data_IF_555896152331
#
_entry.id   IF_555896152331
#
_cell.length_a   1.000
_cell.length_b   1.000
_cell.length_c   1.000
_cell.angle_alpha   90.00
_cell.angle_beta   90.00
_cell.angle_gamma   90.00
#
_symmetry.space_group_name_H-M   'P 1'
#
loop_
_entity.id
_entity.type
_entity.pdbx_description
1 polymer ?
#
# COMPACT_ATOMS: atom_id res chain seq x y z
N UNK A 1 15.45 -4.61 -16.73
CA UNK A 1 14.57 -5.54 -16.29
C UNK A 1 12.98 -5.52 -16.55
N UNK A 2 12.65 -6.47 -17.67
CA UNK A 2 11.50 -6.05 -17.80
C UNK A 2 10.61 -7.09 -16.72
N UNK A 3 9.63 -6.80 -16.03
CA UNK A 3 8.81 -7.28 -15.07
C UNK A 3 7.72 -7.35 -15.91
N UNK A 4 6.69 -8.77 -15.86
CA UNK A 4 5.83 -9.02 -16.62
C UNK A 4 4.87 -8.25 -16.25
N UNK A 5 3.94 -7.47 -17.12
CA UNK A 5 2.61 -6.63 -16.59
C UNK A 5 1.84 -7.31 -16.00
N UNK A 6 1.76 -8.57 -15.43
CA UNK A 6 0.76 -9.07 -15.16
C UNK A 6 1.40 -10.10 -13.59
N UNK A 7 2.55 -10.03 -13.11
CA UNK A 7 3.49 -10.69 -12.03
C UNK A 7 2.99 -9.55 -10.87
N UNK A 8 1.99 -10.16 -9.90
CA UNK A 8 1.96 -10.05 -8.75
C UNK A 8 1.24 -11.55 -7.95
N UNK A 9 1.83 -11.05 -6.50
CA UNK A 9 1.12 -12.34 -5.40
C UNK A 9 0.41 -11.33 -4.41
N UNK A 10 -0.98 -11.37 -4.43
CA UNK A 10 -1.97 -10.96 -3.52
C UNK A 10 -1.90 -11.64 -2.08
N UNK A 11 -2.03 -11.21 -1.34
CA UNK A 11 -2.88 -11.19 0.13
C UNK A 11 -1.60 -12.09 0.71
N UNK A 12 0.00 -11.94 0.28
CA UNK A 12 0.60 -12.34 0.84
C UNK A 12 1.51 -12.50 1.92
N UNK A 13 2.44 -13.35 2.11
CA UNK A 13 3.33 -12.97 3.60
C UNK A 13 4.92 -12.88 2.47
N UNK A 14 5.13 -11.35 2.36
CA UNK A 14 6.76 -11.56 1.77
C UNK A 14 7.68 -11.59 2.46
N UNK A 15 8.68 -12.11 2.24
CA UNK A 15 10.65 -11.69 2.75
C UNK A 15 11.26 -11.26 1.93
N UNK A 16 12.00 -10.15 3.06
CA UNK A 16 13.03 -9.73 2.03
C UNK A 16 14.14 -10.04 2.97
N UNK A 17 14.85 -9.35 2.56
CA UNK A 17 16.61 -9.06 3.83
C UNK A 17 16.31 -8.93 4.91
N UNK A 18 15.29 -8.13 5.14
CA UNK A 18 15.26 -7.04 6.29
C UNK A 18 14.07 -7.67 7.53
N UNK A 19 12.90 -8.36 6.69
CA UNK A 19 12.25 -8.85 7.65
C UNK A 19 11.07 -9.97 6.87
N UNK A 20 10.33 -10.16 7.02
CA UNK A 20 8.68 -10.55 6.98
C UNK A 20 7.97 -9.85 7.61
N UNK A 21 6.73 -9.83 6.28
CA UNK A 21 5.77 -9.05 6.75
C UNK A 21 4.47 -9.55 6.07
N UNK A 22 3.19 -9.56 6.49
CA UNK A 22 1.45 -9.71 5.08
C UNK A 22 1.83 -8.08 4.53
N UNK A 23 1.44 -8.23 3.29
CA UNK A 23 0.82 -7.35 2.53
C UNK A 23 -0.40 -7.85 1.21
N UNK A 24 -1.68 -6.67 0.93
CA UNK A 24 -2.62 -7.21 0.30
C UNK A 24 -1.62 -7.13 -1.25
N UNK A 25 -0.75 -6.58 -1.20
CA UNK A 25 -0.04 -7.16 -3.01
C UNK A 25 1.68 -7.13 -2.76
N UNK A 26 1.97 -7.54 -3.47
CA UNK A 26 3.68 -8.04 -3.35
C UNK A 26 3.96 -8.28 -5.00
N UNK A 27 5.24 -7.15 -5.90
CA UNK A 27 5.33 -6.69 -7.28
C UNK A 27 6.35 -7.10 -7.20
N UNK A 28 7.09 -7.70 -8.37
CA UNK A 28 7.11 -8.78 -9.24
C UNK A 28 6.10 -10.42 -8.47
N UNK A 29 6.28 -10.46 -7.62
CA UNK A 29 6.33 -11.33 -6.13
C UNK A 29 6.42 -11.31 -4.86
N UNK A 30 6.46 -11.84 -3.66
CA UNK A 30 7.09 -11.77 -2.51
C UNK A 30 8.07 -12.26 -1.65
N UNK A 31 9.24 -12.98 -2.82
CA UNK A 31 10.59 -13.16 -2.70
C UNK A 31 11.05 -11.95 -3.01
N UNK A 32 10.66 -10.91 -4.19
CA UNK A 32 11.69 -10.25 -4.76
C UNK A 32 10.75 -8.69 -5.17
N UNK A 33 9.69 -8.37 -3.77
CA UNK A 33 8.80 -7.04 -3.80
C UNK A 33 9.66 -5.96 -4.21
N UNK A 34 9.29 -5.36 -5.34
CA UNK A 34 9.92 -3.74 -5.35
C UNK A 34 8.33 -2.69 -5.09
N UNK A 35 8.05 -3.10 -5.89
CA UNK A 35 6.60 -2.60 -4.67
C UNK A 35 5.52 -3.29 -3.72
N UNK A 36 5.09 -2.58 -2.95
CA UNK A 36 4.46 -3.47 -2.05
C UNK A 36 3.35 -2.56 -1.83
N UNK A 37 1.97 -3.04 -1.68
CA UNK A 37 0.51 -2.16 -1.90
C UNK A 37 -0.17 -3.02 -0.51
N UNK A 38 -0.23 -1.74 0.43
CA UNK A 38 -1.22 -2.47 1.61
C UNK A 38 -3.07 -1.93 1.20
N UNK A 39 -4.09 -1.91 1.32
CA UNK A 39 -5.06 -1.78 1.00
C UNK A 39 -5.90 -1.73 2.28
N UNK A 40 -6.50 -0.45 2.65
CA UNK A 40 -7.58 -0.26 4.00
C UNK A 40 -8.12 1.21 4.18
N UNK A 41 -8.86 0.63 4.44
CA UNK A 41 -10.56 1.10 4.48
C UNK A 41 -11.66 1.26 6.12
N UNK A 42 -11.43 1.95 7.13
CA UNK A 42 -12.56 1.67 7.61
C UNK A 42 -13.90 1.69 7.71
N UNK A 43 -14.06 1.95 6.39
CA UNK A 43 -15.75 1.56 5.91
C UNK A 43 -16.00 0.26 5.58
N UNK A 44 -14.51 -0.49 5.55
CA UNK A 44 -14.94 -2.00 5.31
C UNK A 44 -15.32 -3.03 6.21
N UNK A 45 -16.46 -4.00 6.34
CA UNK A 45 -16.52 -4.88 7.53
C UNK A 45 -15.54 -6.60 7.65
N UNK A 46 -14.95 -6.50 8.83
CA UNK A 46 -13.88 -7.44 8.75
C UNK A 46 -12.39 -7.05 9.68
N UNK A 47 -11.05 -7.76 9.60
CA UNK A 47 -10.11 -7.43 10.29
C UNK A 47 -9.20 -6.08 9.49
N UNK A 48 -9.96 -5.85 8.61
CA UNK A 48 -9.68 -4.17 7.86
C UNK A 48 -10.04 -3.15 8.83
N UNK A 49 -10.39 -3.54 9.77
CA UNK A 49 -10.72 -2.38 11.06
C UNK A 49 -9.41 -2.84 11.95
N UNK A 50 -8.56 -3.28 11.56
CA UNK A 50 -7.32 -3.72 12.62
C UNK A 50 -6.49 -2.68 13.05
N UNK A 51 -5.63 -2.79 14.25
CA UNK A 51 -4.09 -1.70 13.80
C UNK A 51 -3.61 -1.50 12.64
N UNK A 52 -4.01 -0.51 11.99
CA UNK A 52 -3.15 -0.21 10.81
C UNK A 52 -1.96 0.29 10.78
N UNK A 53 -1.66 0.69 11.70
CA UNK A 53 -0.14 1.80 12.18
C UNK A 53 0.64 0.12 12.24
N UNK A 54 0.51 -0.63 13.38
CA UNK A 54 0.87 -1.91 13.31
C UNK A 54 1.29 -2.64 12.31
N UNK A 55 0.29 -2.84 11.13
CA UNK A 55 0.04 -3.49 10.16
C UNK A 55 1.35 -2.57 8.75
N UNK A 56 1.03 -1.28 8.54
CA UNK A 56 1.93 -0.68 7.83
C UNK A 56 3.91 -0.54 8.50
N UNK A 57 3.57 -0.63 9.81
CA UNK A 57 5.07 -0.25 10.17
C UNK A 57 5.77 -2.05 10.08
N UNK A 58 4.87 -2.59 10.34
CA UNK A 58 5.74 -4.45 9.92
C UNK A 58 5.53 -4.46 8.34
N UNK A 59 4.87 -3.53 7.40
CA UNK A 59 5.65 -3.75 5.96
C UNK A 59 6.86 -2.87 6.33
N UNK A 60 6.86 -1.33 6.55
CA UNK A 60 8.09 -0.65 6.50
C UNK A 60 9.64 -1.27 7.22
N UNK A 61 9.08 -1.92 8.33
CA UNK A 61 10.60 -2.48 9.10
C UNK A 61 10.59 -4.25 8.09
N UNK A 62 10.13 -4.82 7.21
CA UNK A 62 10.77 -5.95 6.82
C UNK A 62 10.79 -5.38 5.38
N UNK A 63 10.89 -4.50 4.52
CA UNK A 63 10.38 -4.32 2.88
C UNK A 63 12.28 -3.41 2.88
N UNK A 64 13.27 -3.78 2.07
CA UNK A 64 13.88 -3.69 1.37
C UNK A 64 13.89 -1.99 1.44
N UNK A 65 15.27 -0.92 1.63
CA UNK A 65 15.33 0.51 1.50
C UNK A 65 14.31 0.82 0.26
N UNK A 66 15.41 0.04 -1.03
CA UNK A 66 14.85 0.06 -2.34
C UNK A 66 13.50 -0.29 -2.66
N UNK A 67 12.77 -1.36 -2.01
CA UNK A 67 11.32 -1.33 -2.43
C UNK A 67 10.32 -0.06 -2.39
N UNK A 68 9.48 0.42 -3.09
CA UNK A 68 7.99 0.94 -2.64
C UNK A 68 6.97 0.34 -1.94
N UNK A 69 6.85 1.53 -1.25
CA UNK A 69 4.97 0.95 -0.59
C UNK A 69 3.96 2.26 -0.83
N UNK A 70 2.95 1.83 -1.16
CA UNK A 70 1.95 2.31 -1.84
C UNK A 70 0.96 1.84 -0.81
N UNK A 71 -0.07 3.04 0.01
CA UNK A 71 -0.64 2.67 0.78
C UNK A 71 -2.49 3.34 -0.19
N UNK A 72 -3.54 2.37 0.10
CA UNK A 72 -4.74 2.38 -0.96
C UNK A 72 -5.84 2.68 0.34
N UNK A 73 -6.50 3.66 0.15
CA UNK A 73 -7.64 3.80 1.14
C UNK A 73 -8.50 4.53 0.68
N UNK A 74 -9.46 4.24 1.58
CA UNK A 74 -11.11 4.82 1.40
C UNK A 74 -11.36 6.39 1.25
N UNK A 75 -10.65 7.14 2.13
CA UNK A 75 -10.18 8.16 1.97
C UNK A 75 -11.72 8.88 2.67
N UNK A 76 -12.71 8.02 3.25
CA UNK A 76 -14.23 8.63 3.75
C UNK A 76 -13.65 8.26 5.47
N UNK A 77 -13.51 6.86 5.62
CA UNK A 77 -13.37 6.55 6.97
C UNK A 77 -12.53 7.15 8.07
N UNK A 78 -11.86 7.92 7.75
CA UNK A 78 -10.54 8.38 8.56
C UNK A 78 -11.49 9.67 9.47
N UNK A 79 -12.54 9.68 9.52
CA UNK A 79 -12.65 11.10 10.22
C UNK A 79 -12.88 10.52 11.87
N UNK A 80 -13.06 9.42 12.17
CA UNK A 80 -13.21 8.63 13.79
C UNK A 80 -11.80 8.23 13.63
N UNK A 81 -10.98 8.60 13.15
CA UNK A 81 -9.50 7.73 12.98
C UNK A 81 -8.01 8.85 12.60
N UNK A 82 -8.51 10.47 12.69
CA UNK A 82 -7.75 11.54 12.34
C UNK A 82 -6.56 10.91 12.81
N UNK A 83 -5.74 10.59 14.02
CA UNK A 83 -4.50 10.57 14.45
C UNK A 83 -3.88 9.56 13.29
N UNK A 84 -4.69 8.59 13.10
CA UNK A 84 -3.71 7.18 12.78
C UNK A 84 -3.73 7.84 10.92
N UNK A 85 -4.63 8.09 10.51
CA UNK A 85 -4.75 9.44 9.77
C UNK A 85 -3.17 10.20 9.30
N UNK A 86 -3.17 10.41 10.27
CA UNK A 86 -1.78 11.50 10.55
C UNK A 86 -0.64 10.88 10.90
N UNK A 87 -0.74 10.05 11.70
CA UNK A 87 0.42 9.05 11.62
C UNK A 87 1.16 8.64 10.33
N UNK A 88 0.26 7.70 9.28
CA UNK A 88 0.34 7.27 8.41
C UNK A 88 0.57 8.28 6.90
N UNK A 89 0.41 9.98 7.45
CA UNK A 89 0.53 11.04 6.39
C UNK A 89 1.96 11.65 6.71
N UNK A 90 2.45 11.18 8.23
CA UNK A 90 4.09 10.98 8.55
C UNK A 90 4.73 10.31 8.12
N UNK A 91 4.54 9.03 8.11
CA UNK A 91 5.28 8.36 7.50
C UNK A 91 5.30 8.28 6.04
N UNK A 92 4.44 9.11 5.23
CA UNK A 92 4.63 9.70 3.70
C UNK A 92 5.86 10.77 3.63
N UNK A 93 5.29 11.78 4.51
CA UNK A 93 6.27 12.79 4.54
C UNK A 93 7.86 12.30 4.72
N UNK A 94 7.98 11.17 5.86
CA UNK A 94 9.38 10.70 5.73
C UNK A 94 9.95 9.58 4.79
N UNK A 95 9.32 10.09 3.51
CA UNK A 95 10.04 8.82 2.94
C UNK A 95 9.57 7.03 2.67
N UNK A 96 8.57 6.99 4.17
CA UNK A 96 8.52 5.38 4.31
C UNK A 96 7.43 4.43 3.72
N UNK A 97 6.81 5.63 3.49
CA UNK A 97 5.22 5.46 2.51
C UNK A 97 5.78 6.05 1.32
N UNK A 98 5.43 5.60 -0.17
CA UNK A 98 5.84 6.41 -1.08
C UNK A 98 5.00 7.26 -1.67
N UNK A 99 3.31 6.44 -1.37
CA UNK A 99 2.22 7.10 -1.90
C UNK A 99 0.98 6.77 -0.89
N UNK A 100 -0.10 7.62 -0.68
CA UNK A 100 -1.37 6.79 -0.55
C UNK A 100 -2.07 7.41 -1.01
N UNK A 101 -3.01 6.99 -1.70
CA UNK A 101 -4.16 6.79 -2.98
C UNK A 101 -5.52 6.81 -2.24
N UNK A 102 -6.19 7.42 -2.68
CA UNK A 102 -7.59 7.37 -2.03
C UNK A 102 -8.22 6.57 -3.53
N UNK A 103 -9.91 6.52 -3.12
CA UNK A 103 -10.97 6.17 -4.58
C UNK A 103 -10.78 6.90 -5.48
N UNK A 104 -10.80 8.21 -4.94
CA UNK A 104 -10.49 8.90 -6.22
C UNK A 104 -9.57 8.94 -7.18
N UNK A 105 -8.31 8.18 -6.54
CA UNK A 105 -7.33 8.20 -7.54
C UNK A 105 -7.82 7.39 -8.81
N UNK A 106 -8.31 6.13 -8.44
CA UNK A 106 -9.02 5.60 -9.73
C UNK A 106 -9.61 5.92 -10.59
N UNK A 107 -10.60 6.83 -10.55
CA UNK A 107 -11.31 7.74 -11.31
C UNK A 107 -10.45 8.85 -12.01
N UNK A 108 -9.63 9.48 -11.04
CA UNK A 108 -8.74 10.52 -12.01
C UNK A 108 -7.79 9.20 -13.01
N UNK A 109 -7.05 7.95 -12.39
CA UNK A 109 -6.32 6.89 -13.67
C UNK A 109 -7.33 6.86 -14.94
N UNK A 110 -8.80 6.59 -14.38
CA UNK A 110 -9.47 5.90 -15.71
C UNK A 110 -10.01 7.50 -16.60
N UNK A 111 -10.32 8.25 -16.71
CA UNK A 111 -9.72 9.53 -16.80
C UNK A 111 -8.73 9.47 -17.48
N UNK A 112 -7.39 9.71 -16.93
CA UNK A 112 -6.05 9.85 -17.67
C UNK A 112 -5.76 8.84 -18.69
N UNK A 113 -6.48 7.68 -18.40
CA UNK A 113 -6.44 6.32 -19.27
C UNK A 113 -7.55 6.71 -20.82
N UNK A 114 -8.43 7.31 -20.60
CA UNK A 114 -9.44 7.46 -21.73
C UNK A 114 -9.15 8.80 -22.30
N UNK A 115 -8.03 9.67 -21.92
CA UNK A 115 -7.84 10.84 -22.33
C UNK A 115 -6.80 10.96 -22.66
N UNK A 116 -5.16 10.09 -22.38
CA UNK A 116 -4.14 9.95 -22.76
C UNK A 116 -3.91 8.70 -23.04
N UNK A 117 -4.33 7.90 -23.21
CA UNK A 117 -4.04 6.11 -23.54
C UNK A 117 -3.02 5.23 -22.63
N UNK A 118 -3.03 5.76 -21.88
CA UNK A 118 -2.31 5.27 -20.57
C UNK A 118 -2.49 4.05 -20.24
#
# INVERSE_FOLDING_TARGET
MYVSPNSYESRCTFQDIDGIAKCDFAIPNKEKSYILIEVKGYGATGPKMSDIIGDVDAIINAKRSDARLLLLTDGLTWKSRRNDLRKLIQRQNEGRITRIYTKQFSSDLLTLKGEYGI
#
